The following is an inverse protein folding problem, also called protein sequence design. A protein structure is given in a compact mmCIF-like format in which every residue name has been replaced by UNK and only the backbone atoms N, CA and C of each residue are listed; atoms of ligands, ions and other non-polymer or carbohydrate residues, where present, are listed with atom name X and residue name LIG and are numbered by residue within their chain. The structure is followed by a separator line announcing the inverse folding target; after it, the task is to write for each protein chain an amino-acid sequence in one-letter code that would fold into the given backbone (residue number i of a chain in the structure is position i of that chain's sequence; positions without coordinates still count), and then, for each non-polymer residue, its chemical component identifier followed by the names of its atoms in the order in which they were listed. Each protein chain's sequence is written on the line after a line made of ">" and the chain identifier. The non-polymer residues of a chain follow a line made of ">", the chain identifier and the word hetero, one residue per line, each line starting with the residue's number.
data_IF_034001812389
#
_entry.id   IF_034001812389
#
_cell.length_a   1.000
_cell.length_b   1.000
_cell.length_c   1.000
_cell.angle_alpha   90.00
_cell.angle_beta   90.00
_cell.angle_gamma   90.00
#
_symmetry.space_group_name_H-M   'P 1'
#
loop_
_entity.id
_entity.type
_entity.pdbx_description
1 polymer ?
#
# COMPACT_ATOMS: atom_id res chain seq x y z
N UNK A 1 -7.58 -14.38 -6.80
CA UNK A 1 -8.48 -12.95 -5.91
C UNK A 1 -7.42 -11.72 -5.90
N UNK A 2 -6.31 -11.90 -5.39
CA UNK A 2 -5.41 -10.57 -5.77
C UNK A 2 -5.38 -9.40 -6.68
N UNK A 3 -5.25 -10.40 -7.97
CA UNK A 3 -5.21 -9.56 -9.44
C UNK A 3 -6.08 -8.61 -9.40
N UNK A 4 -7.70 -8.47 -9.28
CA UNK A 4 -8.43 -7.46 -9.00
C UNK A 4 -8.07 -6.47 -8.25
N UNK A 5 -8.03 -6.97 -6.93
CA UNK A 5 -7.63 -5.75 -6.36
C UNK A 5 -5.92 -4.74 -6.22
N UNK A 6 -5.09 -5.56 -7.02
CA UNK A 6 -3.99 -4.61 -7.20
C UNK A 6 -4.38 -3.43 -8.51
N UNK A 7 -4.91 -3.88 -9.63
CA UNK A 7 -5.77 -3.73 -10.89
C UNK A 7 -6.64 -2.16 -10.39
N UNK A 8 -7.56 -2.57 -9.06
CA UNK A 8 -8.11 -1.20 -8.91
C UNK A 8 -7.58 -0.15 -8.56
N UNK A 9 -6.39 -0.81 -7.62
CA UNK A 9 -5.67 0.32 -6.47
C UNK A 9 -4.73 0.88 -8.00
N UNK A 10 -4.06 0.44 -8.10
CA UNK A 10 -3.50 0.99 -9.85
C UNK A 10 -4.10 1.79 -10.84
N UNK A 11 -5.57 1.86 -10.95
CA UNK A 11 -6.67 2.50 -11.56
C UNK A 11 -6.64 3.63 -11.06
N UNK A 12 -6.80 3.82 -9.58
CA UNK A 12 -7.50 4.55 -8.88
C UNK A 12 -6.66 5.37 -8.39
N UNK A 13 -5.33 4.73 -8.18
CA UNK A 13 -4.21 5.71 -7.94
C UNK A 13 -3.97 6.85 -9.40
N UNK A 14 -3.91 5.89 -10.45
CA UNK A 14 -3.44 6.96 -11.48
C UNK A 14 -4.85 7.82 -12.07
N UNK A 15 -6.13 7.92 -11.48
CA UNK A 15 -7.02 8.66 -12.09
C UNK A 15 -6.65 10.13 -10.94
N UNK A 16 -6.36 9.91 -9.92
CA UNK A 16 -5.90 10.54 -8.53
C UNK A 16 -5.02 11.85 -8.91
N UNK A 17 -4.00 11.18 -9.77
CA UNK A 17 -2.70 11.71 -10.07
C UNK A 17 -3.33 12.61 -11.36
N UNK A 18 -3.68 12.27 -11.81
CA UNK A 18 -4.44 12.95 -13.48
C UNK A 18 -5.04 13.84 -12.73
N UNK A 19 -5.76 13.95 -12.17
CA UNK A 19 -7.10 15.11 -11.99
C UNK A 19 -6.19 16.39 -10.74
N UNK A 20 -5.14 15.74 -10.11
CA UNK A 20 -4.82 16.48 -9.12
C UNK A 20 -3.55 17.23 -9.91
N UNK A 21 -2.78 16.52 -10.89
CA UNK A 21 -1.97 17.48 -12.04
C UNK A 21 -2.52 18.35 -12.80
N UNK A 22 -3.32 18.43 -13.37
CA UNK A 22 -3.29 18.93 -13.84
C UNK A 22 -4.36 20.65 -13.13
N UNK A 23 -4.78 20.20 -12.09
CA UNK A 23 -5.19 21.46 -11.05
C UNK A 23 -4.39 22.00 -10.37
N UNK A 24 -3.10 21.53 -9.90
CA UNK A 24 -1.69 21.72 -9.27
C UNK A 24 -0.97 22.79 -10.31
N UNK A 25 -0.70 22.17 -11.94
CA UNK A 25 -0.08 22.70 -12.77
C UNK A 25 -0.62 24.15 -12.49
N UNK A 26 -1.90 24.15 -13.11
CA UNK A 26 -3.06 25.61 -13.12
C UNK A 26 -2.23 26.47 -11.96
N UNK A 27 -2.45 26.11 -10.80
CA UNK A 27 -2.50 27.10 -9.78
C UNK A 27 -1.44 27.57 -8.75
N UNK A 28 -0.40 26.36 -8.55
CA UNK A 28 1.12 26.64 -8.19
C UNK A 28 1.98 25.24 -7.84
N UNK A 29 2.91 25.51 -9.01
CA UNK A 29 4.03 24.03 -9.03
C UNK A 29 4.52 23.49 -7.67
N UNK A 30 4.40 24.29 -6.88
CA UNK A 30 5.29 23.65 -5.13
C UNK A 30 4.38 22.61 -4.41
N UNK A 31 2.65 22.40 -5.01
CA UNK A 31 2.25 21.68 -4.25
C UNK A 31 2.09 20.27 -4.85
N UNK A 32 2.77 19.85 -5.81
CA UNK A 32 2.96 18.63 -6.53
C UNK A 32 3.75 18.09 -5.69
N UNK A 33 4.60 18.60 -4.98
CA UNK A 33 5.83 17.96 -3.98
C UNK A 33 5.55 17.05 -2.90
N UNK A 34 4.38 18.39 -2.32
CA UNK A 34 3.97 17.92 -1.25
C UNK A 34 2.80 16.59 -1.64
N UNK A 35 2.05 16.52 -2.37
CA UNK A 35 1.00 15.72 -3.03
C UNK A 35 1.94 14.36 -2.82
N UNK A 36 3.04 14.46 -3.59
CA UNK A 36 3.71 12.94 -3.76
C UNK A 36 3.95 12.35 -2.90
N UNK A 37 4.66 13.48 -2.06
CA UNK A 37 5.27 13.41 -0.61
C UNK A 37 4.41 12.56 0.16
N UNK A 38 2.89 12.92 0.57
CA UNK A 38 1.94 12.51 1.09
C UNK A 38 1.24 11.30 0.68
N UNK A 39 1.46 10.87 -0.73
CA UNK A 39 1.36 9.69 -1.43
C UNK A 39 1.92 8.68 -0.89
N UNK A 40 3.21 9.08 -1.22
CA UNK A 40 4.75 8.18 -0.55
C UNK A 40 4.59 7.97 1.09
N UNK A 41 3.89 9.09 1.88
CA UNK A 41 3.97 8.51 3.84
C UNK A 41 2.89 7.73 3.56
N UNK A 42 1.39 7.97 3.22
CA UNK A 42 0.22 6.71 3.27
C UNK A 42 1.06 5.63 2.60
N UNK A 43 1.36 5.59 2.02
CA UNK A 43 2.16 4.14 1.15
C UNK A 43 3.12 3.81 2.34
N UNK A 44 4.20 4.61 2.91
CA UNK A 44 5.01 3.96 3.31
C UNK A 44 4.30 3.53 5.17
N UNK A 45 3.22 4.07 5.64
CA UNK A 45 2.74 3.82 6.51
C UNK A 45 1.89 2.37 6.47
N UNK A 46 0.81 2.51 5.25
CA UNK A 46 0.62 1.34 5.25
C UNK A 46 1.33 0.08 5.02
N UNK A 47 2.54 0.07 4.11
CA UNK A 47 3.54 -1.23 4.20
C UNK A 47 4.10 -1.50 5.37
N UNK A 48 4.39 -0.60 6.68
CA UNK A 48 5.06 -1.00 7.58
C UNK A 48 3.92 -1.77 8.54
N UNK A 49 2.39 -1.30 8.56
CA UNK A 49 2.06 -1.71 9.50
C UNK A 49 1.07 -3.07 8.88
N UNK A 50 1.30 -3.16 7.63
CA UNK A 50 -0.16 -4.82 6.95
C UNK A 50 1.27 -5.50 6.25
N UNK A 51 2.60 -5.01 5.66
CA UNK A 51 3.11 -5.85 4.87
C UNK A 51 4.57 -6.75 5.97
N UNK A 52 4.31 -7.60 6.24
CA UNK A 52 5.43 -8.46 7.23
C UNK A 52 6.72 -8.27 6.24
N UNK A 53 7.83 -8.44 6.47
CA UNK A 53 8.75 -8.92 5.90
C UNK A 53 8.95 -9.82 5.03
N UNK A 54 8.60 -9.77 3.76
CA UNK A 54 8.46 -10.46 2.45
C UNK A 54 9.93 -11.24 2.25
N UNK A 55 11.42 -10.68 2.57
CA UNK A 55 12.60 -10.66 2.00
C UNK A 55 12.88 -11.98 2.81
N UNK A 56 13.76 -12.38 1.69
CA UNK A 56 14.34 -14.27 2.23
C UNK A 56 13.49 -15.32 2.69
N UNK A 57 11.87 -15.14 2.90
CA UNK A 57 11.28 -15.83 3.04
C UNK A 57 10.54 -17.20 2.27
N UNK A 58 10.80 -18.23 1.94
CA UNK A 58 9.97 -18.95 0.92
C UNK A 58 8.35 -19.14 0.88
N UNK A 59 8.03 -19.43 0.30
CA UNK A 59 5.99 -18.93 0.02
C UNK A 59 5.29 -19.89 0.60
N UNK A 60 6.17 -21.13 1.05
CA UNK A 60 5.85 -21.88 2.10
C UNK A 60 6.00 -22.02 3.39
N UNK A 61 6.80 -20.80 3.85
CA UNK A 61 6.49 -20.49 5.36
C UNK A 61 5.81 -18.70 5.73
N UNK A 62 5.52 -18.37 4.68
CA UNK A 62 4.86 -17.30 4.70
C UNK A 62 3.40 -16.80 6.01
N UNK A 63 3.11 -18.30 5.41
CA UNK A 63 1.88 -18.29 6.75
C UNK A 63 2.55 -18.41 8.09
N UNK A 64 3.70 -18.62 8.59
CA UNK A 64 4.08 -18.44 9.87
C UNK A 64 4.85 -17.36 9.93
N UNK A 65 5.10 -16.49 9.24
CA UNK A 65 5.59 -15.23 9.40
C UNK A 65 4.01 -14.18 9.64
N UNK A 66 3.28 -14.50 8.78
CA UNK A 66 1.84 -13.77 8.85
C UNK A 66 1.25 -14.27 10.31
N UNK A 67 1.31 -15.52 11.00
CA UNK A 67 0.79 -15.66 12.20
C UNK A 67 1.27 -15.15 13.46
N UNK A 68 2.88 -15.06 13.67
CA UNK A 68 3.86 -14.41 14.47
C UNK A 68 4.13 -12.66 14.14
N UNK A 69 2.82 -11.96 13.40
CA UNK A 69 3.16 -10.45 12.98
C UNK A 69 1.97 -10.03 13.92
N UNK A 70 2.05 -9.41 15.09
CA UNK A 70 1.40 -8.78 16.49
C UNK A 70 0.06 -8.18 15.78
N UNK A 71 -0.20 -7.61 14.17
CA UNK A 71 -1.67 -7.69 13.36
C UNK A 71 -2.06 -8.70 13.06
N UNK A 72 -1.56 -8.98 12.06
CA UNK A 72 -2.09 -10.20 11.84
C UNK A 72 -2.54 -11.48 11.97
N UNK A 73 -1.46 -11.71 13.04
CA UNK A 73 -1.58 -13.10 14.20
C UNK A 73 -3.15 -13.45 14.99
N UNK A 74 -3.42 -11.89 14.66
CA UNK A 74 -4.82 -12.71 15.48
C UNK A 74 -6.27 -12.72 14.59
N UNK A 75 -6.08 -12.31 13.15
CA UNK A 75 -6.98 -12.96 11.86
C UNK A 75 -6.39 -14.23 11.75
N UNK A 76 -4.87 -14.49 11.83
CA UNK A 76 -4.38 -16.19 10.96
C UNK A 76 -4.85 -17.25 12.18
N UNK A 77 -5.27 -17.16 13.78
CA UNK A 77 -5.32 -17.81 14.46
C UNK A 77 -6.84 -18.26 14.52
N UNK A 78 -7.80 -17.50 13.64
CA UNK A 78 -9.59 -17.84 13.46
C UNK A 78 -9.86 -18.79 12.48
N UNK A 79 -8.59 -19.46 11.31
CA UNK A 79 -8.71 -20.28 10.40
C UNK A 79 -8.48 -21.41 11.13
N UNK A 80 -9.22 -22.21 11.54
CA UNK A 80 -9.11 -23.56 12.17
C UNK A 80 -10.55 -24.38 11.92
#
# INVERSE_FOLDING_TARGET
>A
AGQSMNVSVNMFFTFIIGQFFLTMLCHMKFGLFYFFAAMVLIMTIFIYFLLPETKGVPIEEMGRVWKDHRFWGKYARGVG
#
